data_IF_636361677502
#
_entry.id   IF_636361677502
#
_cell.length_a   1.000
_cell.length_b   1.000
_cell.length_c   1.000
_cell.angle_alpha   90.00
_cell.angle_beta   90.00
_cell.angle_gamma   90.00
#
_symmetry.space_group_name_H-M   'P 1'
#
loop_
_entity.id
_entity.type
_entity.pdbx_description
1 polymer ?
#
# COMPACT_ATOMS: atom_id res chain seq x y z
N UNK A 1 3.26 65.20 -24.37
CA UNK A 1 2.84 63.59 -23.71
C UNK A 1 2.80 62.49 -24.39
N UNK A 2 3.73 61.48 -24.33
CA UNK A 2 3.90 60.69 -25.75
C UNK A 2 3.21 59.45 -24.83
N UNK A 3 1.93 58.90 -26.60
CA UNK A 3 1.11 58.08 -25.70
C UNK A 3 2.09 56.59 -26.44
N UNK A 4 2.70 55.51 -26.00
CA UNK A 4 3.41 54.50 -26.52
C UNK A 4 2.44 53.30 -26.01
N UNK A 5 1.72 52.80 -27.01
CA UNK A 5 0.83 51.04 -26.74
C UNK A 5 2.11 50.36 -27.39
N UNK A 6 2.92 49.60 -26.90
CA UNK A 6 3.45 48.26 -27.64
C UNK A 6 3.96 47.50 -26.05
N UNK A 7 3.05 46.28 -26.05
CA UNK A 7 3.30 45.17 -25.33
C UNK A 7 2.26 43.98 -26.17
N UNK A 8 3.04 43.80 -27.23
CA UNK A 8 2.81 42.12 -27.61
C UNK A 8 2.08 41.36 -27.11
N UNK A 9 1.50 40.35 -28.33
CA UNK A 9 0.55 39.49 -27.69
C UNK A 9 1.30 38.18 -27.27
N UNK A 10 1.27 37.49 -25.85
CA UNK A 10 1.98 36.41 -26.05
C UNK A 10 1.68 35.10 -26.94
N UNK A 11 2.48 34.66 -27.57
CA UNK A 11 2.37 33.33 -28.14
C UNK A 11 1.83 32.38 -27.09
N UNK A 12 0.64 31.49 -27.60
CA UNK A 12 0.25 30.49 -26.92
C UNK A 12 0.98 29.29 -26.99
N UNK A 13 1.77 28.75 -26.61
CA UNK A 13 2.80 27.78 -26.60
C UNK A 13 1.40 26.92 -25.84
N UNK A 14 1.14 26.27 -26.96
CA UNK A 14 0.19 24.34 -26.96
C UNK A 14 1.28 23.99 -26.37
N UNK A 15 1.22 23.55 -25.26
CA UNK A 15 2.30 22.78 -24.94
C UNK A 15 1.45 21.27 -24.60
N UNK A 16 1.09 20.00 -25.31
CA UNK A 16 0.88 19.08 -25.72
C UNK A 16 0.83 18.33 -24.62
N UNK A 17 -0.82 18.22 -24.03
CA UNK A 17 -1.45 17.54 -23.17
C UNK A 17 -1.94 16.21 -23.58
N UNK A 18 -0.74 15.50 -24.58
CA UNK A 18 -0.45 14.37 -24.62
C UNK A 18 0.28 13.37 -24.21
N UNK A 19 0.14 12.90 -22.91
CA UNK A 19 -0.04 11.51 -22.39
C UNK A 19 -0.77 11.60 -21.24
N UNK A 20 -1.71 10.43 -22.17
CA UNK A 20 -2.02 10.04 -20.85
C UNK A 20 -1.77 8.32 -20.41
N UNK A 21 -1.19 8.77 -19.18
CA UNK A 21 -0.06 8.39 -18.31
C UNK A 21 -1.45 7.13 -18.25
N UNK A 22 -1.32 6.00 -18.26
CA UNK A 22 -2.68 4.67 -17.43
C UNK A 22 -1.95 5.03 -16.53
N UNK A 23 -2.86 5.69 -15.22
CA UNK A 23 -2.11 5.72 -13.85
C UNK A 23 -3.37 4.26 -13.76
N UNK A 24 -2.83 2.87 -13.31
CA UNK A 24 -3.44 1.75 -12.82
C UNK A 24 -3.82 2.24 -11.28
N UNK A 25 -5.32 2.55 -11.47
CA UNK A 25 -5.92 2.72 -9.88
C UNK A 25 -4.97 1.68 -9.06
N UNK A 26 -4.65 2.11 -7.75
CA UNK A 26 -4.63 1.66 -6.63
C UNK A 26 -5.06 0.18 -6.22
N UNK A 27 -6.72 -0.23 -6.61
CA UNK A 27 -7.31 -0.96 -6.74
C UNK A 27 -6.63 -2.31 -7.40
N UNK A 28 -6.73 -1.73 -8.57
CA UNK A 28 -5.79 -2.94 -9.32
C UNK A 28 -4.28 -2.84 -9.09
N UNK A 29 -3.76 -2.43 -8.60
CA UNK A 29 -2.47 -2.53 -8.03
C UNK A 29 -2.72 -3.61 -6.53
N UNK A 30 -3.28 -3.61 -6.26
CA UNK A 30 -3.64 -4.54 -4.64
C UNK A 30 -4.54 -5.76 -5.60
N UNK A 31 -4.91 -5.91 -6.26
CA UNK A 31 -5.54 -7.16 -6.85
C UNK A 31 -4.48 -7.79 -7.66
N UNK A 32 -3.79 -7.08 -8.06
CA UNK A 32 -2.09 -7.91 -8.78
C UNK A 32 -1.73 -8.42 -7.62
N UNK A 33 -1.18 -8.04 -6.42
CA UNK A 33 -0.58 -8.78 -5.09
C UNK A 33 -1.68 -9.72 -4.83
N UNK A 34 -2.55 -9.48 -4.52
CA UNK A 34 -4.24 -10.40 -4.06
C UNK A 34 -3.59 -11.86 -4.89
N UNK A 35 -4.23 -11.90 -6.25
CA UNK A 35 -4.21 -12.54 -7.44
C UNK A 35 -2.68 -13.40 -7.06
N UNK A 36 -1.83 -12.89 -7.19
CA UNK A 36 -0.21 -13.27 -6.94
C UNK A 36 -0.44 -14.62 -6.08
N UNK A 37 -0.06 -14.19 -4.68
CA UNK A 37 0.43 -14.14 -3.36
C UNK A 37 -1.03 -14.75 -2.87
N UNK A 38 -2.01 -13.87 -2.80
CA UNK A 38 -3.38 -15.11 -1.83
C UNK A 38 -4.40 -15.21 -3.26
N UNK A 39 -4.87 -16.68 -4.17
CA UNK A 39 -5.41 -16.27 -5.25
C UNK A 39 -6.10 -17.71 -4.39
N UNK A 40 -6.10 -17.86 -3.47
CA UNK A 40 -7.11 -18.42 -2.43
C UNK A 40 -7.66 -18.15 -1.47
N UNK A 41 -9.24 -18.01 -1.92
CA UNK A 41 -10.32 -16.58 -1.02
C UNK A 41 -9.93 -17.35 0.85
N UNK A 42 -9.94 -18.05 0.97
CA UNK A 42 -9.91 -18.81 2.20
C UNK A 42 -8.34 -18.39 2.87
N UNK A 43 -7.19 -18.95 1.97
CA UNK A 43 -5.99 -18.25 2.47
C UNK A 43 -5.59 -16.71 2.55
N UNK A 44 -6.24 -15.95 1.63
CA UNK A 44 -6.44 -14.38 2.01
C UNK A 44 -7.54 -14.11 2.84
N UNK A 45 -8.45 -14.88 3.51
CA UNK A 45 -9.29 -14.45 4.50
C UNK A 45 -8.51 -14.53 6.04
N UNK A 46 -7.97 -15.73 5.74
CA UNK A 46 -6.70 -16.08 6.81
C UNK A 46 -6.15 -14.77 7.74
N UNK A 47 -5.72 -13.66 6.84
CA UNK A 47 -5.05 -12.31 6.82
C UNK A 47 -5.59 -11.78 8.03
N UNK A 48 -6.83 -12.17 7.80
CA UNK A 48 -7.74 -11.51 9.27
C UNK A 48 -8.67 -12.54 10.45
N UNK A 49 -8.07 -13.72 10.30
CA UNK A 49 -8.47 -14.72 11.49
C UNK A 49 -7.21 -15.71 11.76
N UNK A 50 -5.80 -15.24 11.58
CA UNK A 50 -4.73 -16.07 12.18
C UNK A 50 -4.99 -17.34 13.08
N UNK A 51 -5.81 -16.48 14.24
CA UNK A 51 -5.60 -17.64 15.22
C UNK A 51 -6.28 -18.88 15.06
N UNK A 52 -7.31 -18.64 14.25
CA UNK A 52 -8.38 -19.72 13.65
C UNK A 52 -8.27 -20.39 12.34
N UNK A 53 -6.69 -20.30 11.75
CA UNK A 53 -6.17 -20.54 10.45
C UNK A 53 -6.07 -22.05 10.51
N UNK A 54 -6.32 -23.08 10.35
CA UNK A 54 -6.14 -24.35 9.93
C UNK A 54 -4.96 -24.52 8.80
N UNK A 55 -4.56 -23.46 8.34
CA UNK A 55 -3.10 -23.66 6.84
C UNK A 55 -2.07 -22.13 7.22
N UNK A 56 -2.16 -21.85 9.01
CA UNK A 56 -1.44 -20.83 9.39
C UNK A 56 -0.30 -21.02 8.53
N UNK A 57 0.23 -22.29 8.57
CA UNK A 57 2.49 -22.50 7.46
C UNK A 57 2.37 -21.43 6.38
N UNK A 58 0.95 -22.00 5.73
CA UNK A 58 0.64 -21.55 4.40
C UNK A 58 0.96 -20.17 4.06
N UNK A 59 -0.06 -19.47 5.35
CA UNK A 59 -0.35 -18.19 5.45
C UNK A 59 0.80 -17.54 5.58
N UNK A 60 1.75 -17.41 6.61
CA UNK A 60 3.08 -17.15 6.45
C UNK A 60 4.26 -17.36 5.25
N UNK A 61 4.15 -18.61 4.79
CA UNK A 61 4.75 -19.25 4.08
C UNK A 61 4.35 -17.90 2.51
N UNK A 62 3.38 -17.48 2.22
CA UNK A 62 2.72 -16.54 1.33
C UNK A 62 2.92 -14.98 1.80
N UNK A 63 3.28 -15.10 2.98
CA UNK A 63 3.64 -13.23 3.06
C UNK A 63 4.91 -13.28 3.14
N UNK A 64 5.74 -14.23 3.27
CA UNK A 64 7.38 -14.29 3.16
C UNK A 64 7.43 -14.36 1.80
N UNK A 65 6.64 -14.90 1.05
CA UNK A 65 7.27 -14.75 0.10
C UNK A 65 6.85 -13.67 -1.25
N UNK A 66 5.70 -12.97 -0.54
CA UNK A 66 5.18 -11.91 -1.01
C UNK A 66 6.25 -10.93 -0.59
N UNK A 67 6.64 -10.30 0.67
CA UNK A 67 7.45 -9.83 0.90
C UNK A 67 8.97 -9.93 0.38
N UNK A 68 9.30 -11.07 0.52
CA UNK A 68 10.68 -11.36 -0.22
C UNK A 68 10.77 -10.71 -1.79
N UNK A 69 9.81 -10.60 -2.84
CA UNK A 69 9.44 -10.11 -3.81
C UNK A 69 9.40 -8.38 -3.73
N UNK A 70 8.99 -7.90 -2.58
CA UNK A 70 9.19 -6.55 -2.14
C UNK A 70 10.20 -5.72 -1.66
N UNK A 71 11.07 -6.52 -0.87
CA UNK A 71 11.66 -6.23 0.19
C UNK A 71 12.64 -4.64 -0.38
N UNK A 72 12.95 -4.96 -1.75
CA UNK A 72 13.80 -3.68 -1.69
C UNK A 72 13.21 -2.91 -2.53
N UNK A 73 11.75 -2.58 -2.31
CA UNK A 73 10.63 -1.29 -2.95
C UNK A 73 11.03 -0.42 -1.97
N UNK A 74 10.16 -0.72 -0.96
CA UNK A 74 10.05 -0.08 0.40
C UNK A 74 10.69 -0.12 1.15
N UNK A 75 10.99 0.93 2.31
CA UNK A 75 11.96 1.42 3.37
C UNK A 75 11.62 0.84 4.57
N UNK A 76 12.52 0.14 5.24
CA UNK A 76 12.56 -0.46 6.65
C UNK A 76 11.69 1.01 7.77
N UNK A 77 11.91 1.59 7.44
CA UNK A 77 11.60 3.12 8.24
C UNK A 77 9.89 2.61 7.41
N UNK A 78 9.74 3.18 6.37
CA UNK A 78 8.34 3.87 6.00
C UNK A 78 7.40 2.21 6.37
N UNK A 79 7.71 1.13 6.46
CA UNK A 79 7.34 -0.21 6.63
C UNK A 79 6.64 0.17 8.67
N UNK A 80 7.82 0.48 8.78
CA UNK A 80 7.42 0.52 10.57
C UNK A 80 7.03 1.74 10.90
N UNK A 81 6.72 2.79 10.26
CA UNK A 81 6.16 3.87 10.53
C UNK A 81 4.52 3.43 10.07
N UNK A 82 3.77 2.48 9.02
CA UNK A 82 2.57 2.69 9.11
C UNK A 82 2.06 1.47 10.58
N UNK A 83 3.28 1.09 10.51
CA UNK A 83 3.08 -0.91 11.31
C UNK A 83 2.87 0.13 12.58
N UNK A 84 3.35 1.03 13.17
CA UNK A 84 3.48 2.27 14.40
C UNK A 84 2.34 2.68 14.23
N UNK A 85 1.21 3.28 13.44
CA UNK A 85 -0.32 3.41 13.20
C UNK A 85 -0.77 2.21 13.78
N UNK A 86 -0.93 1.76 12.61
CA UNK A 86 -1.55 0.43 12.73
C UNK A 86 -1.81 -0.63 14.42
N UNK A 87 -0.46 -0.66 14.82
CA UNK A 87 -0.94 -0.92 16.74
C UNK A 87 -1.48 -0.03 17.36
N UNK A 88 -1.43 1.05 17.62
CA UNK A 88 -2.35 1.95 17.95
C UNK A 88 -3.96 1.94 17.91
N UNK A 89 -4.17 1.73 16.40
CA UNK A 89 -5.75 1.52 16.33
C UNK A 89 -6.10 0.99 17.38
N UNK A 90 -7.65 1.17 18.60
CA UNK A 90 -7.83 0.79 19.37
C UNK A 90 -9.71 -0.42 18.65
N UNK A 91 -9.50 0.30 17.75
CA UNK A 91 -10.98 -0.38 16.63
C UNK A 91 -10.93 -0.03 15.24
N UNK A 92 -11.51 -0.79 14.74
CA UNK A 92 -11.47 -1.28 13.14
C UNK A 92 -11.60 0.17 12.33
N UNK A 93 -12.85 0.74 12.81
CA UNK A 93 -13.03 2.50 12.74
C UNK A 93 -11.46 3.16 12.50
N UNK A 94 -10.51 3.07 14.18
CA UNK A 94 -9.51 3.82 14.16
C UNK A 94 -8.40 3.38 12.90
N UNK A 95 -8.56 1.97 12.65
CA UNK A 95 -7.78 1.55 11.94
C UNK A 95 -7.98 1.99 10.31
N UNK A 96 -9.35 2.48 9.60
CA UNK A 96 -9.87 2.94 8.63
C UNK A 96 -9.35 4.16 8.70
N UNK A 97 -9.10 5.08 9.62
CA UNK A 97 -8.59 6.39 9.69
C UNK A 97 -7.22 6.56 9.12
N UNK A 98 -6.36 5.42 9.27
CA UNK A 98 -5.22 5.58 9.02
C UNK A 98 -4.89 5.70 7.28
N UNK A 99 -5.76 4.92 6.82
CA UNK A 99 -5.60 5.12 5.27
C UNK A 99 -5.82 6.91 4.22
N UNK A 100 -5.81 7.41 4.55
CA UNK A 100 -5.38 8.82 4.01
C UNK A 100 -3.78 8.86 3.79
N UNK A 101 -3.29 8.39 5.31
CA UNK A 101 -1.79 8.02 5.72
C UNK A 101 -0.97 7.32 4.34
N UNK A 102 -2.12 6.12 4.65
CA UNK A 102 -1.27 5.01 3.58
C UNK A 102 -1.50 5.81 2.10
N UNK A 103 -2.35 6.45 1.54
CA UNK A 103 -2.61 6.44 0.60
C UNK A 103 -1.23 7.87 0.00
N UNK A 104 -1.27 9.03 0.87
CA UNK A 104 -0.08 9.43 0.53
C UNK A 104 1.52 8.96 0.43
N UNK A 105 1.61 7.95 1.30
CA UNK A 105 3.11 7.62 1.07
C UNK A 105 3.23 6.89 -0.05
N UNK A 106 1.83 5.73 -0.57
CA UNK A 106 1.89 5.15 -1.84
C UNK A 106 2.01 6.19 -2.72
N UNK A 107 1.68 6.92 -2.72
CA UNK A 107 1.82 8.39 -4.15
C UNK A 107 3.13 8.91 -4.21
N UNK A 108 3.38 9.38 -3.07
CA UNK A 108 5.18 9.58 -2.82
C UNK A 108 6.30 8.03 -3.52
N UNK A 109 5.80 7.37 -3.36
CA UNK A 109 6.77 6.32 -3.95
C UNK A 109 7.21 6.63 -5.46
N UNK A 110 8.41 6.40 -5.42
CA UNK A 110 8.62 6.49 -7.40
C UNK A 110 8.50 4.97 -8.04
N UNK A 111 9.11 3.98 -7.31
CA UNK A 111 8.68 2.51 -8.00
C UNK A 111 7.23 2.26 -7.72
N UNK A 112 7.30 1.05 -9.20
CA UNK A 112 6.00 0.53 -8.84
C UNK A 112 6.06 -0.17 -8.28
N UNK A 113 6.50 -1.15 -8.01
CA UNK A 113 6.54 -1.89 -6.59
C UNK A 113 6.59 -1.65 -5.07
N UNK A 114 7.05 -0.61 -5.03
CA UNK A 114 6.32 0.39 -3.55
C UNK A 114 4.88 0.65 -3.88
N UNK A 115 4.65 1.33 -4.86
CA UNK A 115 3.09 1.49 -4.71
C UNK A 115 2.07 0.18 -4.98
N UNK A 116 2.33 -0.88 -5.83
CA UNK A 116 1.75 -2.04 -5.53
C UNK A 116 1.47 -2.43 -4.31
N UNK A 117 2.91 -2.86 -3.28
CA UNK A 117 2.85 -3.39 -2.33
C UNK A 117 2.35 -2.38 -1.47
N UNK A 118 2.24 -0.89 -1.15
CA UNK A 118 1.81 0.40 0.05
C UNK A 118 0.17 -0.27 -0.80
N UNK A 119 -0.42 -0.01 -1.57
CA UNK A 119 -1.84 -0.48 -2.62
C UNK A 119 -2.14 -1.66 -2.00
N UNK A 120 -1.99 -3.28 -2.05
CA UNK A 120 -2.04 -3.79 -0.80
C UNK A 120 -2.03 -3.80 0.67
N UNK A 121 -1.72 -3.23 1.21
CA UNK A 121 -1.72 -2.82 2.74
C UNK A 121 -2.89 -2.06 2.47
N UNK A 122 -2.98 -1.07 2.33
CA UNK A 122 -4.34 -0.38 2.37
C UNK A 122 -5.63 -1.57 1.87
N UNK A 123 -5.62 -1.93 0.82
CA UNK A 123 -7.09 -3.10 0.68
C UNK A 123 -6.75 -3.86 1.94
N UNK A 124 -5.62 -4.28 2.82
CA UNK A 124 -5.55 -5.12 3.97
C UNK A 124 -6.58 -4.41 4.51
N UNK A 125 -6.05 -2.98 5.03
CA UNK A 125 -6.87 -2.42 5.95
C UNK A 125 -7.99 -2.25 5.76
N UNK A 126 -8.79 -1.88 4.73
CA UNK A 126 -9.98 -2.07 3.94
C UNK A 126 -11.34 -3.19 4.72
N UNK A 127 -10.48 -4.26 4.61
CA UNK A 127 -11.18 -5.58 4.60
C UNK A 127 -11.63 -5.83 6.22
N UNK A 128 -10.60 -5.12 7.11
CA UNK A 128 -10.74 -5.09 8.57
C UNK A 128 -12.17 -4.61 8.98
N UNK A 129 -12.97 -5.09 9.24
CA UNK A 129 -14.34 -4.91 10.08
C UNK A 129 -14.45 -4.46 11.38
N UNK A 130 -13.84 -5.88 12.18
CA UNK A 130 -14.49 -6.32 13.41
C UNK A 130 -13.15 -6.00 14.00
N UNK A 131 -13.21 -5.65 15.52
CA UNK A 131 -12.10 -6.17 16.52
C UNK A 131 -11.25 -7.13 16.38
N UNK A 132 -11.80 -8.67 16.01
CA UNK A 132 -11.50 -9.52 16.16
C UNK A 132 -10.10 -9.45 14.71
N UNK A 133 -10.41 -8.89 13.77
CA UNK A 133 -10.16 -8.64 12.72
C UNK A 133 -8.82 -8.03 12.60
N UNK A 134 -8.86 -6.86 13.50
CA UNK A 134 -8.20 -6.15 13.70
C UNK A 134 -7.07 -6.71 14.82
N UNK A 135 -7.12 -7.73 15.53
CA UNK A 135 -5.93 -8.20 16.46
C UNK A 135 -5.18 -9.41 15.51
N UNK A 136 -6.04 -10.01 14.51
CA UNK A 136 -5.43 -10.90 13.67
C UNK A 136 -4.65 -9.77 12.54
N UNK A 137 -5.04 -9.14 11.95
CA UNK A 137 -4.60 -7.85 10.93
C UNK A 137 -3.29 -7.45 11.94
N UNK A 138 -3.44 -7.05 13.27
CA UNK A 138 -1.83 -6.56 13.82
C UNK A 138 -1.02 -7.53 13.48
N UNK A 139 -0.89 -8.41 13.81
CA UNK A 139 -0.39 -9.94 13.76
C UNK A 139 0.50 -10.07 12.33
N UNK A 140 -0.67 -10.15 11.01
CA UNK A 140 -0.38 -9.95 10.09
C UNK A 140 0.80 -8.94 9.89
N UNK A 141 0.35 -7.91 10.21
CA UNK A 141 1.39 -6.76 9.45
C UNK A 141 2.77 -6.89 10.09
N UNK A 142 2.51 -7.45 11.67
CA UNK A 142 3.95 -7.78 12.30
C UNK A 142 4.38 -8.67 11.52
N UNK A 143 4.09 -9.65 11.08
CA UNK A 143 4.87 -10.60 10.24
C UNK A 143 5.24 -9.99 8.90
N UNK A 144 4.61 -9.35 8.17
CA UNK A 144 4.98 -8.49 7.20
C UNK A 144 6.18 -7.53 7.71
N UNK A 145 6.00 -6.79 8.60
CA UNK A 145 7.67 -5.87 8.87
C UNK A 145 8.66 -6.89 9.38
N UNK A 146 8.78 -8.04 9.75
CA UNK A 146 9.38 -8.68 10.09
C UNK A 146 10.09 -9.25 9.21
N UNK A 147 9.15 -9.72 8.33
CA UNK A 147 9.82 -10.71 7.15
C UNK A 147 10.65 -9.54 6.18
N UNK A 148 10.11 -8.30 6.11
CA UNK A 148 10.59 -7.32 5.75
C UNK A 148 11.62 -6.92 5.85
N UNK A 149 12.41 -6.58 7.35
CA UNK A 149 13.27 -7.02 8.08
C UNK A 149 14.35 -7.80 7.74
N UNK A 150 14.15 -8.84 7.64
CA UNK A 150 15.04 -10.16 7.19
C UNK A 150 15.51 -9.96 6.01
N UNK A 151 14.32 -9.61 4.82
CA UNK A 151 15.09 -9.44 3.57
C UNK A 151 15.27 -8.51 2.91
N UNK A 152 15.06 -7.05 3.29
CA UNK A 152 15.82 -5.83 3.05
C UNK A 152 17.08 -5.62 2.99
N UNK A 153 17.83 -5.26 2.48
CA UNK A 153 19.36 -4.89 2.61
C UNK A 153 19.71 -3.61 2.98
N UNK A 154 18.50 -2.90 3.48
CA UNK A 154 18.88 -1.51 4.11
C UNK A 154 18.68 -0.90 5.40
#
# INVERSE_FOLDING_TARGET
>A
MNTNPNNNPGNPHSGDYGKSWKIQSPEKLADNVKKKFFPDETLYNDLFALESSIQLDKVFDQLKLMVQQYADSVTTSQLRNVYAEIVKAETSNDLKLIRPHVAYITARQEKDKAKEFMAFIDLLIQKVNTNNELHSFKKTMEAIVAYHRFYAKN
#
